data_IF_258416239899
#
_entry.id   IF_258416239899
#
_cell.length_a   1.000
_cell.length_b   1.000
_cell.length_c   1.000
_cell.angle_alpha   90.00
_cell.angle_beta   90.00
_cell.angle_gamma   90.00
#
_symmetry.space_group_name_H-M   'P 1'
#
loop_
_entity.id
_entity.type
_entity.pdbx_description
1 polymer ?
#
# COMPACT_ATOMS: atom_id res chain seq x y z
N UNK A 1 25.53 25.95 -16.85
CA UNK A 1 24.79 26.31 -15.97
C UNK A 1 23.72 25.42 -15.89
N UNK A 2 23.40 25.04 -14.63
CA UNK A 2 22.94 23.77 -13.78
C UNK A 2 21.38 23.96 -14.06
N UNK A 3 20.72 23.00 -14.92
CA UNK A 3 19.15 23.65 -15.17
C UNK A 3 18.74 23.26 -14.04
N UNK A 4 17.52 23.77 -13.16
CA UNK A 4 16.62 23.68 -12.07
C UNK A 4 15.79 23.08 -12.97
N UNK A 5 14.67 23.18 -13.61
CA UNK A 5 13.84 23.11 -14.35
C UNK A 5 14.36 21.44 -15.30
N UNK A 6 14.14 20.33 -15.23
CA UNK A 6 14.21 19.18 -15.87
C UNK A 6 13.78 19.76 -17.27
N UNK A 7 14.57 18.88 -18.58
CA UNK A 7 13.98 18.68 -19.92
C UNK A 7 13.67 20.26 -20.25
N UNK A 8 13.99 21.66 -19.63
CA UNK A 8 14.08 23.02 -20.31
C UNK A 8 14.34 22.83 -21.49
N UNK A 9 15.22 22.29 -22.21
CA UNK A 9 15.43 22.45 -23.48
C UNK A 9 14.09 22.40 -24.37
N UNK A 10 13.55 21.28 -24.07
CA UNK A 10 11.93 21.20 -24.96
C UNK A 10 11.29 22.68 -24.98
N UNK A 11 11.53 23.54 -24.27
CA UNK A 11 10.70 24.87 -24.57
C UNK A 11 11.83 26.05 -25.96
N UNK A 12 12.98 25.69 -25.88
CA UNK A 12 14.13 26.90 -26.69
C UNK A 12 13.39 27.15 -27.89
N UNK A 13 12.97 26.38 -28.43
CA UNK A 13 12.26 26.50 -30.04
C UNK A 13 11.10 27.72 -30.01
N UNK A 14 10.62 27.43 -28.62
CA UNK A 14 8.81 28.38 -28.23
C UNK A 14 9.40 29.61 -27.35
N UNK A 15 10.63 29.66 -26.51
CA UNK A 15 11.06 30.61 -25.47
C UNK A 15 12.12 31.41 -26.10
N UNK A 16 12.18 33.07 -26.15
CA UNK A 16 13.46 33.55 -25.40
C UNK A 16 14.43 33.03 -24.84
N UNK A 17 16.06 33.05 -24.79
CA UNK A 17 16.97 33.14 -23.85
C UNK A 17 16.43 33.72 -22.78
N UNK A 18 15.90 35.37 -22.30
CA UNK A 18 15.40 35.65 -21.17
C UNK A 18 13.98 34.94 -20.88
N UNK A 19 13.66 34.73 -21.07
CA UNK A 19 12.02 34.08 -20.55
C UNK A 19 12.61 32.59 -20.36
N UNK A 20 13.43 31.64 -20.85
CA UNK A 20 14.16 30.45 -20.12
C UNK A 20 14.85 30.76 -19.23
N UNK A 21 15.19 32.16 -18.55
CA UNK A 21 16.10 32.52 -17.60
C UNK A 21 15.13 32.86 -16.69
N UNK A 22 13.79 33.63 -16.89
CA UNK A 22 12.95 33.69 -15.89
C UNK A 22 12.66 32.71 -15.19
N UNK A 23 11.80 31.67 -15.95
CA UNK A 23 11.70 30.64 -15.70
C UNK A 23 12.12 29.64 -14.86
N UNK A 24 13.54 29.45 -15.02
CA UNK A 24 14.34 29.03 -13.98
C UNK A 24 14.99 29.85 -12.94
N UNK A 25 14.95 31.20 -12.89
CA UNK A 25 14.58 32.32 -11.66
C UNK A 25 13.34 31.31 -10.55
N UNK A 26 12.19 31.92 -11.37
CA UNK A 26 11.22 31.51 -10.61
C UNK A 26 10.93 30.10 -10.06
N UNK A 27 11.25 28.57 -10.72
CA UNK A 27 11.97 27.48 -10.44
C UNK A 27 12.43 27.51 -9.32
N UNK A 28 13.77 27.90 -8.78
CA UNK A 28 14.81 28.00 -7.92
C UNK A 28 14.16 28.69 -7.06
N UNK A 29 12.92 29.91 -6.93
CA UNK A 29 12.46 30.19 -5.70
C UNK A 29 11.04 29.14 -5.35
N UNK A 30 10.74 28.37 -5.91
CA UNK A 30 10.11 27.05 -5.72
C UNK A 30 10.66 25.82 -5.15
N UNK A 31 11.76 25.70 -5.41
CA UNK A 31 12.89 24.74 -4.91
C UNK A 31 12.83 25.17 -3.68
N UNK A 32 13.52 26.28 -3.49
CA UNK A 32 14.37 26.44 -2.32
C UNK A 32 13.31 26.56 -1.46
N UNK A 33 12.18 26.94 -1.50
CA UNK A 33 11.21 27.58 -0.11
C UNK A 33 10.31 26.47 0.37
N UNK A 34 10.08 25.39 -0.95
CA UNK A 34 9.01 24.10 -1.05
C UNK A 34 9.59 23.03 -1.14
N UNK A 35 10.85 23.21 -1.39
CA UNK A 35 11.48 22.17 -2.46
C UNK A 35 10.19 21.15 -3.19
N UNK A 36 9.85 22.05 -4.39
CA UNK A 36 8.98 22.03 -5.52
C UNK A 36 9.90 22.01 -6.97
N UNK A 37 9.98 20.57 -7.81
CA UNK A 37 10.56 20.82 -8.71
C UNK A 37 9.31 20.79 -9.81
N UNK A 38 10.34 21.10 -11.13
CA UNK A 38 9.30 21.02 -12.19
C UNK A 38 10.11 20.12 -13.17
N UNK A 39 9.57 19.44 -14.42
CA UNK A 39 10.25 18.85 -15.24
C UNK A 39 9.77 18.84 -16.45
N UNK A 40 10.04 19.22 -17.86
CA UNK A 40 8.91 19.41 -18.87
C UNK A 40 8.99 17.88 -19.34
N UNK A 41 7.27 17.54 -19.79
CA UNK A 41 7.57 16.05 -19.94
C UNK A 41 7.34 16.32 -21.39
N UNK A 42 6.57 16.98 -22.21
CA UNK A 42 6.33 17.41 -23.46
C UNK A 42 5.87 18.77 -23.86
N UNK A 43 6.09 18.70 -25.33
CA UNK A 43 5.69 20.39 -25.77
C UNK A 43 5.32 19.97 -27.10
N UNK A 44 3.91 19.83 -27.70
CA UNK A 44 3.94 19.15 -28.82
C UNK A 44 2.30 20.04 -28.90
N UNK A 45 1.94 20.43 -30.33
CA UNK A 45 0.65 20.93 -30.68
C UNK A 45 0.01 21.88 -29.62
N UNK A 46 0.94 23.43 -29.73
CA UNK A 46 0.54 24.24 -28.34
C UNK A 46 0.18 23.83 -27.13
N UNK A 47 0.40 22.40 -26.52
CA UNK A 47 0.25 21.72 -25.55
C UNK A 47 1.42 21.64 -24.43
N UNK A 48 1.87 22.11 -23.82
CA UNK A 48 2.68 21.94 -22.59
C UNK A 48 1.87 21.45 -21.63
N UNK A 49 3.01 20.21 -21.39
CA UNK A 49 2.64 19.08 -20.35
C UNK A 49 4.19 18.89 -19.37
N UNK A 50 3.77 19.70 -17.88
CA UNK A 50 4.63 19.73 -17.20
C UNK A 50 4.59 18.43 -15.63
N UNK A 51 5.01 18.04 -15.27
CA UNK A 51 5.56 17.11 -13.51
C UNK A 51 5.65 18.35 -12.97
N UNK A 52 5.27 18.64 -11.85
CA UNK A 52 5.59 19.32 -10.91
C UNK A 52 5.35 18.28 -9.39
N UNK A 53 6.65 18.08 -8.59
CA UNK A 53 6.94 17.48 -7.80
C UNK A 53 7.26 18.02 -6.34
N UNK A 54 6.47 17.84 -5.68
CA UNK A 54 7.23 18.89 -3.90
C UNK A 54 7.73 17.09 -3.54
N UNK A 55 8.87 17.01 -2.63
CA UNK A 55 9.52 16.48 -2.27
C UNK A 55 9.41 17.16 -0.69
N UNK A 56 10.03 15.98 0.26
CA UNK A 56 10.16 16.62 1.95
C UNK A 56 10.64 17.69 2.25
N UNK A 57 9.87 18.80 2.17
CA UNK A 57 10.13 19.84 3.28
C UNK A 57 10.84 20.17 4.42
N UNK A 58 11.90 20.80 5.07
CA UNK A 58 11.94 20.55 6.68
C UNK A 58 11.21 21.46 7.34
N UNK A 59 10.54 22.60 6.67
CA UNK A 59 9.49 23.25 7.10
C UNK A 59 8.28 23.22 6.82
N UNK A 60 7.95 21.66 6.66
CA UNK A 60 6.83 21.44 6.67
C UNK A 60 5.85 22.06 6.30
N UNK A 61 6.13 22.85 4.91
CA UNK A 61 4.83 23.37 3.92
C UNK A 61 4.51 22.51 2.79
N UNK A 62 4.23 21.46 3.65
CA UNK A 62 3.36 20.59 2.19
C UNK A 62 2.16 21.34 1.28
N UNK A 63 1.92 21.04 0.07
CA UNK A 63 0.74 21.65 -0.45
C UNK A 63 0.15 20.17 -1.22
N UNK A 64 -0.89 20.51 -1.07
CA UNK A 64 -2.25 19.68 -2.51
C UNK A 64 -1.80 19.52 -3.40
N UNK A 65 -2.44 18.91 -4.38
CA UNK A 65 -2.06 18.52 -5.71
C UNK A 65 -2.74 19.82 -6.60
N UNK A 66 -4.08 20.81 -6.01
CA UNK A 66 -4.54 21.67 -5.95
C UNK A 66 -3.65 23.01 -6.55
N UNK A 67 -2.95 23.34 -5.37
CA UNK A 67 -2.34 24.65 -5.08
C UNK A 67 -0.90 24.33 -6.07
N UNK A 68 -0.40 23.04 -6.14
CA UNK A 68 0.97 22.62 -6.74
C UNK A 68 0.41 23.25 -8.49
N UNK A 69 -0.67 22.41 -8.59
CA UNK A 69 -1.51 22.76 -9.96
C UNK A 69 -1.24 24.20 -10.23
N UNK A 70 -1.80 24.87 -9.08
CA UNK A 70 -2.28 26.60 -9.42
C UNK A 70 -0.82 27.43 -9.42
N UNK A 71 0.19 26.99 -8.56
CA UNK A 71 1.80 27.11 -8.90
C UNK A 71 2.61 27.20 -10.00
N UNK A 72 1.82 26.09 -10.69
CA UNK A 72 2.99 25.41 -11.62
C UNK A 72 2.44 26.05 -12.87
N UNK A 73 0.76 26.44 -12.73
CA UNK A 73 0.22 27.11 -14.24
C UNK A 73 1.07 28.93 -14.06
N UNK A 74 0.64 29.28 -12.81
CA UNK A 74 1.32 30.67 -12.47
C UNK A 74 3.08 30.91 -13.01
N UNK A 75 3.77 30.12 -12.82
CA UNK A 75 4.94 30.32 -13.40
C UNK A 75 5.33 30.08 -14.75
N UNK A 76 4.54 29.22 -15.34
CA UNK A 76 4.57 29.00 -16.58
C UNK A 76 3.92 29.95 -17.56
N UNK A 77 2.17 30.23 -16.92
CA UNK A 77 1.77 31.22 -17.61
C UNK A 77 2.35 32.70 -17.24
N UNK A 78 3.14 32.79 -16.30
CA UNK A 78 3.15 34.48 -16.11
C UNK A 78 4.23 35.58 -17.09
N UNK A 79 4.09 35.41 -18.47
CA UNK A 79 4.71 36.04 -19.48
C UNK A 79 5.41 35.51 -20.44
N UNK A 80 5.67 33.73 -19.92
CA UNK A 80 6.81 33.17 -20.57
C UNK A 80 6.53 32.37 -21.98
N UNK A 81 5.21 31.63 -21.95
CA UNK A 81 4.40 31.01 -22.82
C UNK A 81 3.72 31.78 -24.17
N UNK A 82 3.77 32.08 -25.62
CA UNK A 82 2.91 32.26 -26.52
C UNK A 82 1.28 32.34 -25.99
N UNK A 83 0.87 33.26 -26.55
CA UNK A 83 -0.55 33.05 -26.38
C UNK A 83 -1.23 31.71 -26.88
N UNK A 84 -2.38 31.31 -26.59
CA UNK A 84 -2.84 29.90 -26.89
C UNK A 84 -2.49 28.82 -26.79
N UNK A 85 -1.36 28.74 -25.60
CA UNK A 85 -0.60 27.78 -25.44
C UNK A 85 -1.28 27.25 -24.09
N UNK A 86 -1.71 26.03 -24.00
CA UNK A 86 -2.32 24.89 -22.96
C UNK A 86 -1.51 24.27 -22.03
N UNK A 87 -1.51 24.36 -21.18
CA UNK A 87 -0.77 23.68 -19.96
C UNK A 87 -1.39 22.63 -19.23
N UNK A 88 -0.96 21.50 -19.31
CA UNK A 88 -1.42 20.62 -18.54
C UNK A 88 -0.61 19.72 -17.44
N UNK A 89 -0.76 19.86 -16.38
CA UNK A 89 0.12 19.90 -15.08
C UNK A 89 -0.69 18.35 -14.40
N UNK A 90 0.94 17.88 -14.06
CA UNK A 90 0.83 16.49 -13.64
C UNK A 90 1.34 16.77 -12.31
N UNK A 91 0.46 16.82 -11.45
CA UNK A 91 1.11 16.89 -9.81
C UNK A 91 1.33 15.73 -9.34
N UNK A 92 2.43 15.73 -7.99
CA UNK A 92 2.78 15.21 -7.50
C UNK A 92 3.28 15.06 -6.02
N UNK A 93 2.31 15.65 -5.22
CA UNK A 93 2.54 16.39 -3.93
C UNK A 93 3.11 15.62 -3.25
N UNK A 94 4.22 16.12 -1.97
CA UNK A 94 4.73 15.29 -1.19
C UNK A 94 3.41 14.45 -0.16
N UNK A 95 3.34 13.19 -0.08
CA UNK A 95 2.63 12.08 0.80
C UNK A 95 3.75 11.78 1.98
N UNK A 96 3.75 11.93 3.49
CA UNK A 96 4.24 11.43 4.05
C UNK A 96 4.22 9.89 4.77
N UNK A 97 5.10 9.25 4.59
CA UNK A 97 5.08 7.84 4.67
C UNK A 97 4.34 7.37 6.10
N UNK A 98 3.07 6.52 5.55
CA UNK A 98 2.26 6.55 6.56
C UNK A 98 2.71 6.12 8.18
N UNK A 99 3.95 5.24 8.10
CA UNK A 99 4.82 4.55 9.07
C UNK A 99 4.94 6.50 10.17
N UNK A 100 5.04 7.32 9.08
CA UNK A 100 5.43 8.22 10.51
C UNK A 100 4.24 8.69 10.99
N UNK A 101 3.56 8.13 11.46
CA UNK A 101 2.01 8.27 12.28
C UNK A 101 2.29 6.82 13.71
N UNK A 102 2.86 6.18 13.50
CA UNK A 102 2.72 5.09 14.11
C UNK A 102 3.65 5.95 15.39
N UNK A 103 2.67 5.59 16.92
CA UNK A 103 2.72 6.19 17.82
C UNK A 103 2.32 5.08 18.42
N UNK A 104 3.29 4.73 20.19
CA UNK A 104 2.40 4.08 20.92
C UNK A 104 1.13 3.81 21.45
N UNK A 105 0.44 4.85 20.98
CA UNK A 105 -1.00 4.91 21.13
C UNK A 105 -1.52 4.06 19.32
N UNK A 106 -1.10 4.35 18.56
CA UNK A 106 -1.10 3.76 17.59
C UNK A 106 -1.24 2.03 17.75
N UNK A 107 0.17 1.95 18.40
CA UNK A 107 0.39 0.55 18.09
C UNK A 107 -0.72 -0.61 19.31
N UNK A 108 -1.16 0.42 20.59
CA UNK A 108 -2.17 0.16 21.41
C UNK A 108 -3.20 -0.63 20.85
N UNK A 109 -3.84 0.14 20.07
CA UNK A 109 -4.98 0.17 19.64
C UNK A 109 -5.08 -1.06 18.91
N UNK A 110 -4.27 -0.79 17.71
CA UNK A 110 -4.47 -2.07 17.16
C UNK A 110 -4.32 -3.16 17.70
N UNK A 111 -3.10 -3.51 18.47
CA UNK A 111 -2.85 -4.85 19.13
C UNK A 111 -3.95 -5.06 19.88
N UNK A 112 -4.78 -3.98 20.41
CA UNK A 112 -6.42 -4.45 21.22
C UNK A 112 -7.35 -4.82 20.14
N UNK A 113 -7.08 -4.32 18.95
CA UNK A 113 -8.15 -4.65 18.15
C UNK A 113 -7.72 -5.76 17.23
N UNK A 114 -6.89 -6.11 17.46
CA UNK A 114 -6.66 -7.38 16.78
C UNK A 114 -6.01 -8.64 17.42
N UNK A 115 -6.24 -8.69 18.91
CA UNK A 115 -5.94 -9.11 20.07
C UNK A 115 -4.35 -9.78 19.85
N UNK A 116 -3.41 -8.90 18.87
CA UNK A 116 -1.57 -9.33 18.86
C UNK A 116 -1.19 -8.72 20.77
N UNK A 117 -0.59 -10.23 20.66
CA UNK A 117 0.40 -9.79 22.11
C UNK A 117 1.61 -9.78 22.17
N UNK A 118 2.30 -9.06 23.09
CA UNK A 118 3.93 -8.74 22.64
C UNK A 118 4.56 -10.10 22.31
N UNK A 119 4.00 -11.57 22.36
CA UNK A 119 4.73 -12.63 22.62
C UNK A 119 4.28 -12.69 21.12
N UNK A 120 3.24 -12.60 20.44
CA UNK A 120 3.16 -12.82 18.99
C UNK A 120 4.02 -12.27 18.47
N UNK A 121 4.10 -10.92 18.40
CA UNK A 121 5.12 -10.14 17.58
C UNK A 121 6.86 -10.99 18.05
N UNK A 122 6.96 -11.19 19.10
CA UNK A 122 8.43 -11.40 19.60
C UNK A 122 8.57 -12.81 18.96
N UNK A 123 7.51 -13.74 18.95
CA UNK A 123 7.29 -15.14 17.91
C UNK A 123 7.78 -15.24 16.56
N UNK A 124 6.88 -13.84 15.69
CA UNK A 124 7.27 -13.70 14.19
C UNK A 124 7.97 -13.00 13.89
N UNK A 125 8.71 -11.78 14.29
CA UNK A 125 9.64 -10.85 14.03
C UNK A 125 11.39 -11.40 14.58
N UNK A 126 11.11 -12.33 15.31
CA UNK A 126 12.49 -12.22 16.42
C UNK A 126 13.12 -11.28 17.34
N UNK A 127 11.96 -10.38 17.64
CA UNK A 127 12.73 -9.07 18.08
C UNK A 127 12.37 -9.31 19.87
N UNK A 128 13.49 -9.06 20.57
CA UNK A 128 13.58 -9.30 22.40
C UNK A 128 11.74 -8.61 22.50
N UNK A 129 11.33 -9.10 23.41
CA UNK A 129 10.28 -8.77 24.02
C UNK A 129 10.57 -7.54 24.80
N UNK A 130 11.43 -7.08 25.31
CA UNK A 130 11.46 -6.03 26.27
C UNK A 130 11.58 -4.93 25.73
N UNK A 131 12.36 -4.78 24.24
CA UNK A 131 12.49 -4.08 23.35
C UNK A 131 10.89 -3.44 22.45
N UNK A 132 10.20 -4.67 22.13
CA UNK A 132 9.28 -4.57 21.81
C UNK A 132 7.98 -3.87 23.29
N UNK A 133 8.06 -4.16 23.94
CA UNK A 133 7.59 -3.88 25.17
C UNK A 133 8.12 -2.24 26.03
N UNK A 134 8.81 -2.05 25.57
CA UNK A 134 9.52 -0.43 25.75
C UNK A 134 9.18 0.43 24.53
N UNK A 135 9.11 0.04 23.47
CA UNK A 135 8.42 0.87 22.41
C UNK A 135 6.65 0.83 22.26
N UNK A 136 6.17 -0.16 22.71
CA UNK A 136 4.92 -0.50 23.19
C UNK A 136 4.07 0.74 24.39
N UNK A 137 5.17 0.73 24.95
CA UNK A 137 4.88 1.93 26.25
C UNK A 137 5.22 3.14 26.15
N UNK A 138 6.09 3.26 25.36
CA UNK A 138 6.83 4.53 25.32
C UNK A 138 7.95 4.89 26.15
N UNK A 139 8.28 4.27 27.01
CA UNK A 139 9.64 4.57 27.53
C UNK A 139 10.92 4.13 26.61
N UNK A 140 10.57 4.18 25.44
CA UNK A 140 11.86 3.78 24.72
C UNK A 140 11.42 4.68 23.12
N UNK A 141 11.87 5.70 22.71
CA UNK A 141 11.86 6.62 21.26
C UNK A 141 11.52 5.56 19.99
N UNK A 142 11.43 5.38 19.28
CA UNK A 142 11.03 4.27 17.99
C UNK A 142 11.46 4.96 16.84
N UNK A 143 12.69 4.56 16.01
CA UNK A 143 13.07 4.86 15.45
C UNK A 143 12.11 5.00 13.71
N UNK A 144 12.42 5.09 12.62
CA UNK A 144 11.83 5.54 11.39
C UNK A 144 11.71 4.18 10.96
N UNK A 145 12.80 3.02 11.19
CA UNK A 145 12.70 1.49 10.96
C UNK A 145 11.64 0.85 12.00
N UNK A 146 11.48 0.92 13.00
CA UNK A 146 10.94 0.47 14.45
C UNK A 146 9.15 1.12 13.63
N UNK A 147 9.23 2.08 13.23
CA UNK A 147 7.49 2.65 13.28
C UNK A 147 7.11 1.38 12.10
N UNK A 148 7.78 1.72 11.06
CA UNK A 148 7.54 1.13 9.45
C UNK A 148 7.16 -0.20 10.05
N UNK A 149 8.08 -1.22 10.81
CA UNK A 149 7.80 -2.56 11.05
C UNK A 149 6.62 -2.63 11.68
N UNK A 150 6.59 -1.83 12.84
CA UNK A 150 5.10 -1.86 13.33
C UNK A 150 4.08 -1.67 12.20
N UNK A 151 4.13 -0.84 11.86
CA UNK A 151 2.76 -0.52 10.50
C UNK A 151 2.68 -1.36 10.22
N UNK A 152 3.94 -2.07 9.11
CA UNK A 152 3.57 -3.50 8.60
C UNK A 152 2.88 -4.63 8.77
N UNK A 153 3.47 -4.83 10.16
CA UNK A 153 3.31 -5.99 11.13
C UNK A 153 2.01 -5.75 11.17
N UNK A 154 0.78 -4.67 11.97
CA UNK A 154 -0.05 -4.24 12.07
C UNK A 154 -1.35 -4.59 10.55
N UNK A 155 -0.36 -3.83 9.26
CA UNK A 155 -1.54 -3.85 8.47
C UNK A 155 -1.25 -5.70 8.02
N UNK A 156 -0.49 -6.06 7.63
CA UNK A 156 -0.27 -7.52 7.62
C UNK A 156 -1.26 -8.49 8.39
N UNK A 157 -1.45 -7.67 9.37
CA UNK A 157 -2.61 -8.37 10.45
C UNK A 157 -4.11 -8.07 10.57
N UNK A 158 -3.91 -7.16 9.76
CA UNK A 158 -5.53 -6.55 9.48
C UNK A 158 -5.86 -7.18 8.40
N UNK A 159 -5.27 -7.56 6.99
CA UNK A 159 -5.26 -8.02 6.12
C UNK A 159 -5.71 -9.78 6.47
N UNK A 160 -4.95 -10.45 7.00
CA UNK A 160 -5.06 -11.42 7.70
C UNK A 160 -6.62 -11.49 7.93
N UNK A 161 -7.16 -10.95 9.07
CA UNK A 161 -8.32 -10.84 9.69
C UNK A 161 -9.17 -10.65 8.71
N UNK A 162 -9.44 -9.85 7.53
CA UNK A 162 -9.95 -9.89 6.43
C UNK A 162 -10.28 -11.03 5.57
N UNK A 163 -8.83 -11.89 5.45
CA UNK A 163 -9.32 -12.83 4.93
C UNK A 163 -9.97 -14.09 5.19
N UNK A 164 -9.91 -13.99 6.65
CA UNK A 164 -10.80 -15.17 8.11
C UNK A 164 -12.28 -14.40 7.75
N UNK A 165 -12.02 -13.31 7.92
CA UNK A 165 -14.00 -13.01 8.15
C UNK A 165 -14.30 -13.48 6.65
N UNK A 166 -13.95 -13.11 5.70
CA UNK A 166 -14.44 -13.88 4.35
C UNK A 166 -14.48 -15.44 3.99
N UNK A 167 -13.78 -15.82 4.93
CA UNK A 167 -14.00 -17.49 4.94
C UNK A 167 -14.49 -17.87 6.23
N UNK A 168 -15.35 -16.57 6.63
CA UNK A 168 -16.13 -17.48 8.06
C UNK A 168 -17.32 -18.60 7.15
N UNK A 169 -16.90 -20.07 7.95
CA UNK A 169 -17.69 -21.17 7.55
C UNK A 169 -19.09 -20.45 7.98
N UNK A 170 -20.14 -20.71 7.16
CA UNK A 170 -21.31 -20.70 7.10
C UNK A 170 -21.77 -21.63 8.39
N UNK A 171 -21.66 -21.50 9.59
CA UNK A 171 -22.57 -21.98 10.80
C UNK A 171 -23.99 -22.92 10.06
N UNK A 172 -23.78 -23.43 8.81
CA UNK A 172 -25.12 -24.37 8.53
C UNK A 172 -24.97 -25.34 9.36
N UNK A 173 -26.05 -25.46 10.51
CA UNK A 173 -26.49 -26.36 11.52
C UNK A 173 -26.78 -27.50 9.76
N UNK A 174 -25.83 -28.36 9.84
CA UNK A 174 -26.17 -29.59 8.46
C UNK A 174 -26.33 -30.60 9.80
N UNK A 175 -27.68 -31.23 9.22
CA UNK A 175 -27.79 -32.08 9.70
C UNK A 175 -26.83 -33.22 9.47
N UNK A 176 -26.41 -34.29 10.24
CA UNK A 176 -25.43 -35.49 10.09
C UNK A 176 -25.56 -35.91 8.15
N UNK A 177 -26.43 -36.47 7.42
CA UNK A 177 -26.98 -36.68 6.59
C UNK A 177 -26.19 -35.41 5.20
N UNK A 178 -26.45 -34.50 5.40
CA UNK A 178 -26.06 -33.41 4.62
C UNK A 178 -24.52 -33.49 4.79
N UNK A 179 -23.81 -33.47 5.80
CA UNK A 179 -22.34 -33.36 6.02
C UNK A 179 -22.05 -34.80 4.95
N UNK A 180 -22.39 -35.94 5.48
CA UNK A 180 -22.44 -37.51 4.97
C UNK A 180 -22.47 -37.44 3.39
N UNK A 181 -23.11 -36.75 2.87
CA UNK A 181 -23.50 -36.47 1.39
C UNK A 181 -22.63 -35.33 0.34
N UNK A 182 -21.94 -34.30 1.72
CA UNK A 182 -21.06 -33.60 1.23
C UNK A 182 -19.86 -34.70 1.32
N UNK A 183 -19.33 -34.98 2.16
CA UNK A 183 -18.04 -36.12 2.10
C UNK A 183 -18.25 -36.74 1.14
N UNK A 184 -19.10 -36.92 0.90
CA UNK A 184 -19.36 -38.54 -0.34
C UNK A 184 -19.12 -37.64 -1.40
N UNK A 185 -19.54 -36.99 -1.82
CA UNK A 185 -19.50 -36.12 -3.17
C UNK A 185 -18.13 -35.35 -3.11
N UNK A 186 -17.46 -35.10 -2.04
CA UNK A 186 -15.84 -34.49 -2.03
C UNK A 186 -14.83 -35.72 -2.44
N UNK A 187 -15.20 -36.63 -1.77
CA UNK A 187 -14.27 -38.14 -2.02
C UNK A 187 -14.43 -38.46 -3.47
N UNK A 188 -15.69 -38.60 -4.05
CA UNK A 188 -16.49 -38.80 -5.45
C UNK A 188 -15.90 -37.74 -6.54
N UNK A 189 -15.26 -36.64 -6.18
CA UNK A 189 -14.50 -35.31 -6.63
C UNK A 189 -12.91 -35.79 -6.86
N UNK A 190 -12.59 -36.38 -5.69
CA UNK A 190 -10.83 -36.56 -5.04
C UNK A 190 -10.99 -37.65 -6.17
N UNK A 191 -11.09 -38.58 -6.40
CA UNK A 191 -11.08 -39.92 -7.35
C UNK A 191 -10.97 -39.55 -8.56
N UNK A 192 -11.48 -38.31 -9.25
CA UNK A 192 -11.13 -38.06 -10.77
C UNK A 192 -10.23 -37.10 -10.93
N UNK A 193 -9.37 -36.75 -10.10
CA UNK A 193 -8.24 -36.17 -10.42
C UNK A 193 -6.82 -36.71 -10.50
N UNK A 194 -5.61 -36.02 -11.18
CA UNK A 194 -4.56 -36.90 -11.82
C UNK A 194 -3.43 -36.39 -10.54
N UNK A 195 -2.29 -37.09 -10.79
CA UNK A 195 -1.32 -37.42 -9.95
C UNK A 195 -0.66 -35.85 -9.95
N UNK A 196 -0.68 -35.15 -10.97
CA UNK A 196 0.07 -33.76 -11.00
C UNK A 196 -0.20 -32.58 -10.71
N UNK A 197 -1.84 -32.97 -9.75
CA UNK A 197 -2.47 -31.78 -9.20
C UNK A 197 -1.86 -31.31 -7.98
N UNK A 198 -1.54 -29.92 -7.54
CA UNK A 198 -1.06 -29.76 -6.14
C UNK A 198 -1.92 -29.58 -5.13
N UNK A 199 -1.63 -30.06 -4.14
CA UNK A 199 -2.73 -30.53 -3.22
C UNK A 199 -2.10 -29.41 -1.66
N UNK A 200 -2.74 -28.57 -1.43
CA UNK A 200 -2.31 -27.67 0.19
C UNK A 200 -3.51 -28.05 1.01
N UNK A 201 -2.64 -28.53 1.83
CA UNK A 201 -3.81 -28.87 2.84
C UNK A 201 -3.51 -27.94 4.50
N UNK A 202 -4.94 -27.36 4.66
CA UNK A 202 -4.33 -26.10 5.33
C UNK A 202 -5.48 -26.52 6.87
N UNK A 203 -5.01 -26.98 7.85
CA UNK A 203 -5.39 -27.33 9.21
C UNK A 203 -6.17 -26.19 10.27
N UNK A 204 -7.50 -26.33 10.19
CA UNK A 204 -7.94 -24.77 10.93
C UNK A 204 -8.29 -25.46 12.56
N UNK A 205 -7.61 -24.93 13.32
CA UNK A 205 -7.83 -25.54 14.88
C UNK A 205 -9.56 -25.04 15.15
N UNK A 206 -10.23 -25.99 15.12
CA UNK A 206 -11.76 -25.64 15.88
C UNK A 206 -11.98 -25.70 17.13
N UNK A 207 -11.92 -24.61 17.76
CA UNK A 207 -12.28 -24.95 19.39
C UNK A 207 -13.81 -25.34 19.77
N UNK A 208 -14.06 -26.34 19.39
CA UNK A 208 -15.57 -26.75 19.46
C UNK A 208 -15.48 -28.09 20.80
N UNK A 209 -16.13 -27.27 21.89
CA UNK A 209 -16.31 -28.29 22.78
C UNK A 209 -16.89 -30.09 23.05
N UNK A 210 -17.36 -29.90 21.89
CA UNK A 210 -17.62 -31.56 22.20
C UNK A 210 -17.03 -32.14 21.24
N UNK A 211 -16.44 -32.13 20.08
CA UNK A 211 -15.59 -32.71 19.08
C UNK A 211 -14.20 -31.84 19.46
N UNK A 212 -13.27 -32.47 19.95
CA UNK A 212 -11.93 -30.85 19.93
C UNK A 212 -10.83 -31.53 18.35
N UNK A 213 -11.27 -32.39 17.69
CA UNK A 213 -10.40 -32.52 15.97
C UNK A 213 -10.42 -31.54 15.67
N UNK A 214 -9.05 -31.46 14.62
CA UNK A 214 -9.10 -30.31 13.67
C UNK A 214 -9.38 -31.18 12.50
N UNK A 215 -10.19 -30.01 12.07
CA UNK A 215 -10.72 -29.94 10.55
C UNK A 215 -9.55 -29.52 9.48
N UNK A 216 -9.52 -30.33 8.91
CA UNK A 216 -8.86 -30.65 7.33
C UNK A 216 -9.16 -29.91 6.15
N UNK A 217 -8.90 -28.75 5.78
CA UNK A 217 -9.38 -28.46 4.37
C UNK A 217 -8.46 -28.57 3.73
N UNK A 218 -8.75 -29.54 2.50
CA UNK A 218 -7.69 -29.71 1.43
C UNK A 218 -7.90 -28.24 0.27
N UNK A 219 -7.00 -27.48 -0.36
CA UNK A 219 -6.93 -26.87 -1.25
C UNK A 219 -6.85 -27.65 -2.81
N UNK A 220 -7.40 -27.26 -3.57
CA UNK A 220 -6.82 -28.08 -5.18
C UNK A 220 -6.46 -26.84 -6.08
N UNK A 221 -5.49 -26.83 -6.89
CA UNK A 221 -5.62 -25.83 -7.90
C UNK A 221 -5.40 -26.49 -8.89
N UNK A 222 -5.90 -26.47 -9.78
CA UNK A 222 -5.99 -27.44 -10.87
C UNK A 222 -5.31 -26.75 -11.85
N UNK A 223 -4.56 -27.44 -12.97
CA UNK A 223 -3.39 -26.93 -14.24
C UNK A 223 -4.58 -25.48 -14.88
N UNK A 224 -5.85 -25.99 -14.62
CA UNK A 224 -6.44 -25.12 -15.96
C UNK A 224 -7.21 -24.02 -15.22
N UNK A 225 -6.45 -23.13 -14.59
CA UNK A 225 -6.54 -22.29 -14.28
C UNK A 225 -8.12 -21.84 -13.49
N UNK A 226 -8.94 -23.14 -13.28
CA UNK A 226 -10.22 -22.85 -12.74
C UNK A 226 -10.27 -23.47 -11.17
N UNK A 227 -10.10 -22.35 -10.18
CA UNK A 227 -10.05 -22.42 -8.90
C UNK A 227 -11.08 -23.13 -8.18
N UNK A 228 -11.28 -24.60 -7.37
CA UNK A 228 -12.17 -25.11 -7.31
C UNK A 228 -12.05 -25.69 -5.60
N UNK A 229 -13.16 -25.49 -5.11
CA UNK A 229 -12.82 -25.29 -3.59
C UNK A 229 -13.57 -26.52 -3.02
N UNK A 230 -13.15 -27.62 -2.16
CA UNK A 230 -13.80 -28.41 -2.15
C UNK A 230 -13.44 -28.86 -0.61
N UNK A 231 -14.63 -28.56 0.05
CA UNK A 231 -14.66 -28.58 1.85
C UNK A 231 -14.33 -30.22 2.22
N UNK A 232 -13.70 -30.91 2.48
CA UNK A 232 -13.58 -32.06 3.09
C UNK A 232 -13.40 -32.17 4.75
N UNK A 233 -14.35 -32.65 5.35
CA UNK A 233 -14.36 -32.56 7.08
C UNK A 233 -14.17 -33.76 6.95
N UNK A 234 -12.68 -34.49 8.00
CA UNK A 234 -12.50 -35.72 8.06
C UNK A 234 -12.94 -36.55 9.24
N UNK A 235 -14.06 -35.69 9.92
CA UNK A 235 -14.11 -36.43 11.12
C UNK A 235 -15.57 -37.03 10.95
#
# INVERSE_FOLDING_TARGET
>A
METIIKNIHLLKNRLSESQLNDLEHGALLHRRHARITFKIVRFTDDVLTVETRQEKSPAGNYLDGKTLYQRTKELFQSNNLPGGVKIHVNTIPYVPAPAQDVSPEFIRHYMTELKIKVRDIENETGLDSTNISAWINGTREMSNIVRAMFYYYIKHKEHLKLQYQSFKPLNLDLTLDVRMEMINLAKSQVEKFKPSDSVTMVEIPVENPKNPGPIYIATFKPSDDQQSWVLVDLN
#
